data_IF_972698267251
#
_entry.id   IF_972698267251
#
_cell.length_a   1.000
_cell.length_b   1.000
_cell.length_c   1.000
_cell.angle_alpha   90.00
_cell.angle_beta   90.00
_cell.angle_gamma   90.00
#
_symmetry.space_group_name_H-M   'P 1'
#
loop_
_entity.id
_entity.type
_entity.pdbx_description
1 polymer ?
#
# COMPACT_ATOMS: atom_id res chain seq x y z
N UNK A 1 3.78 -8.31 -52.32
CA UNK A 1 2.40 -8.23 -52.16
C UNK A 1 1.77 -7.61 -50.76
N UNK A 2 1.92 -6.40 -50.82
CA UNK A 2 1.54 -5.35 -49.56
C UNK A 2 0.45 -4.28 -49.44
N UNK A 3 -0.49 -3.97 -51.14
CA UNK A 3 -0.97 -3.11 -51.65
C UNK A 3 -2.60 -3.28 -51.21
N UNK A 4 -2.61 -4.53 -50.58
CA UNK A 4 -4.40 -4.40 -50.07
C UNK A 4 -4.72 -4.04 -48.56
N UNK A 5 -4.16 -3.86 -47.52
CA UNK A 5 -4.27 -3.15 -46.35
C UNK A 5 -4.69 -2.00 -46.09
N UNK A 6 -4.56 -0.65 -47.19
CA UNK A 6 -4.64 0.27 -47.18
C UNK A 6 -6.62 1.14 -47.20
N UNK A 7 -7.06 0.18 -48.28
CA UNK A 7 -8.28 0.37 -49.14
C UNK A 7 -9.38 0.08 -47.93
N UNK A 8 -8.64 -0.60 -46.82
CA UNK A 8 -10.09 -1.08 -45.64
C UNK A 8 -10.73 0.02 -44.32
N UNK A 9 -9.16 0.76 -44.34
CA UNK A 9 -9.02 2.22 -43.47
C UNK A 9 -10.04 2.83 -43.73
N UNK A 10 -10.45 3.20 -45.14
CA UNK A 10 -11.00 4.33 -45.67
C UNK A 10 -12.47 4.03 -45.79
N UNK A 11 -13.22 3.08 -45.73
CA UNK A 11 -14.32 2.73 -45.74
C UNK A 11 -14.88 3.12 -44.19
N UNK A 12 -14.04 3.03 -43.18
CA UNK A 12 -14.46 2.78 -41.60
C UNK A 12 -14.36 4.29 -41.30
N UNK A 13 -13.70 5.31 -41.84
CA UNK A 13 -13.47 6.96 -41.54
C UNK A 13 -14.99 7.44 -41.58
N UNK A 14 -15.71 7.18 -42.89
CA UNK A 14 -16.77 7.89 -43.68
C UNK A 14 -18.08 7.36 -42.87
N UNK A 15 -17.98 6.35 -42.51
CA UNK A 15 -19.09 5.27 -41.49
C UNK A 15 -19.31 6.28 -39.69
N UNK A 16 -18.14 6.24 -39.47
CA UNK A 16 -18.01 6.83 -38.29
C UNK A 16 -18.36 8.25 -38.28
N UNK A 17 -17.81 9.09 -39.23
CA UNK A 17 -18.10 10.48 -39.56
C UNK A 17 -19.51 10.67 -39.70
N UNK A 18 -20.06 9.98 -40.20
CA UNK A 18 -22.43 9.93 -40.54
C UNK A 18 -22.44 9.50 -39.13
N UNK A 19 -22.16 8.78 -38.53
CA UNK A 19 -22.49 8.78 -37.02
C UNK A 19 -22.13 9.85 -36.00
N UNK A 20 -21.24 10.18 -36.20
CA UNK A 20 -20.90 11.34 -35.34
C UNK A 20 -21.86 12.41 -35.82
N UNK A 21 -22.22 12.68 -37.04
CA UNK A 21 -23.41 13.89 -37.19
C UNK A 21 -24.07 13.63 -36.99
N UNK A 22 -25.04 12.71 -36.80
CA UNK A 22 -26.25 12.48 -35.67
C UNK A 22 -26.44 12.90 -34.50
N UNK A 23 -24.80 12.88 -33.55
CA UNK A 23 -25.09 13.45 -32.14
C UNK A 23 -25.03 15.12 -31.91
N UNK A 24 -25.80 14.96 -30.98
CA UNK A 24 -26.05 16.58 -30.45
C UNK A 24 -24.74 17.23 -29.75
N UNK A 25 -24.31 18.49 -29.95
CA UNK A 25 -23.25 18.91 -29.38
C UNK A 25 -22.81 18.71 -27.69
N UNK A 26 -24.16 18.83 -27.30
CA UNK A 26 -23.99 18.09 -25.73
C UNK A 26 -23.26 17.00 -25.51
N UNK A 27 -23.55 15.76 -26.20
CA UNK A 27 -23.23 14.64 -26.64
C UNK A 27 -21.92 14.70 -26.98
N UNK A 28 -20.97 15.71 -27.96
CA UNK A 28 -20.02 15.79 -28.77
C UNK A 28 -18.91 16.13 -27.43
N UNK A 29 -19.82 17.28 -26.68
CA UNK A 29 -19.01 17.72 -25.59
C UNK A 29 -18.45 17.25 -24.64
N UNK A 30 -19.29 16.21 -23.71
CA UNK A 30 -18.96 14.96 -23.07
C UNK A 30 -18.00 14.51 -23.28
N UNK A 31 -18.22 13.65 -24.49
CA UNK A 31 -17.50 12.36 -25.14
C UNK A 31 -16.05 13.08 -24.95
N UNK A 32 -15.61 14.34 -25.50
CA UNK A 32 -14.72 15.36 -25.24
C UNK A 32 -13.92 15.08 -24.16
N UNK A 33 -14.90 15.66 -23.13
CA UNK A 33 -14.34 15.60 -21.88
C UNK A 33 -14.00 14.60 -21.35
N UNK A 34 -15.00 13.63 -21.44
CA UNK A 34 -13.72 12.58 -20.75
C UNK A 34 -12.79 11.51 -21.46
N UNK A 35 -12.64 12.37 -22.61
CA UNK A 35 -11.14 12.61 -23.40
C UNK A 35 -9.98 13.51 -22.83
N UNK A 36 -10.28 14.78 -21.88
CA UNK A 36 -9.79 15.45 -21.41
C UNK A 36 -9.14 16.48 -22.73
N UNK A 37 -10.15 16.70 -23.42
CA UNK A 37 -10.17 17.50 -25.04
C UNK A 37 -10.73 18.63 -24.69
N UNK A 38 -10.16 19.82 -25.79
CA UNK A 38 -11.32 20.90 -25.79
C UNK A 38 -12.58 20.89 -26.44
N UNK A 39 -13.30 21.72 -25.63
CA UNK A 39 -14.81 21.42 -25.82
C UNK A 39 -15.21 22.85 -26.32
N UNK A 40 -14.48 23.37 -26.61
CA UNK A 40 -14.86 25.04 -27.61
C UNK A 40 -14.52 24.48 -29.02
N UNK A 41 -15.84 25.63 -29.81
CA UNK A 41 -16.02 25.62 -31.06
C UNK A 41 -17.16 24.89 -31.55
N UNK A 42 -17.15 25.13 -33.05
CA UNK A 42 -18.84 24.10 -33.72
C UNK A 42 -18.47 23.25 -33.49
N UNK A 43 -19.96 22.85 -33.56
CA UNK A 43 -20.12 21.11 -34.51
C UNK A 43 -19.14 20.52 -34.96
N UNK A 44 -18.80 20.52 -36.12
CA UNK A 44 -17.81 19.93 -37.27
C UNK A 44 -16.02 20.30 -37.15
N UNK A 45 -15.88 21.42 -35.37
CA UNK A 45 -14.80 21.54 -35.05
C UNK A 45 -14.45 20.20 -33.82
N UNK A 46 -15.76 20.13 -33.07
CA UNK A 46 -15.86 18.82 -31.92
C UNK A 46 -15.69 17.42 -32.88
N UNK A 47 -16.37 17.47 -33.97
CA UNK A 47 -16.17 16.00 -34.48
C UNK A 47 -14.71 15.53 -35.16
N UNK A 48 -14.46 16.65 -35.63
CA UNK A 48 -12.67 16.80 -36.22
C UNK A 48 -12.06 16.41 -34.92
N UNK A 49 -12.10 16.71 -34.30
CA UNK A 49 -11.11 17.06 -32.88
C UNK A 49 -11.61 15.77 -32.49
N UNK A 50 -12.68 14.99 -32.18
CA UNK A 50 -12.86 13.56 -32.03
C UNK A 50 -12.39 12.14 -32.94
N UNK A 51 -12.33 12.46 -34.01
CA UNK A 51 -12.16 11.70 -35.38
C UNK A 51 -10.13 11.69 -35.24
N UNK A 52 -9.39 13.03 -35.23
CA UNK A 52 -7.90 12.71 -34.87
C UNK A 52 -7.54 12.22 -33.89
N UNK A 53 -8.13 12.49 -32.39
CA UNK A 53 -8.10 11.92 -31.47
C UNK A 53 -8.32 10.10 -31.22
N UNK A 54 -8.98 9.57 -32.38
CA UNK A 54 -8.77 8.03 -32.34
C UNK A 54 -8.04 7.59 -33.11
N UNK A 55 -7.63 8.59 -34.04
CA UNK A 55 -6.55 8.07 -34.85
C UNK A 55 -5.07 8.07 -34.43
N UNK A 56 -4.76 9.11 -33.43
CA UNK A 56 -3.91 8.82 -32.69
C UNK A 56 -3.81 8.01 -31.32
N UNK A 57 -4.75 6.93 -31.04
CA UNK A 57 -4.31 5.78 -29.95
C UNK A 57 -5.31 4.99 -30.59
N UNK A 58 -4.41 4.00 -31.06
CA UNK A 58 -5.04 2.93 -31.94
C UNK A 58 -5.53 2.14 -30.42
N UNK A 59 -4.77 1.91 -29.50
CA UNK A 59 -5.34 1.09 -28.87
C UNK A 59 -6.65 1.15 -27.76
N UNK A 60 -7.48 2.13 -27.77
CA UNK A 60 -8.61 2.65 -27.34
C UNK A 60 -10.14 2.36 -27.85
N UNK A 61 -9.90 1.86 -29.40
CA UNK A 61 -11.24 1.50 -30.42
C UNK A 61 -12.08 0.60 -29.57
N UNK A 62 -11.71 -0.85 -28.94
CA UNK A 62 -12.89 -1.45 -28.18
C UNK A 62 -13.57 -0.93 -27.08
N UNK A 63 -13.16 0.04 -26.50
CA UNK A 63 -14.07 1.11 -25.44
C UNK A 63 -15.26 1.83 -26.18
N UNK A 64 -14.58 2.19 -27.36
CA UNK A 64 -15.55 3.35 -27.92
C UNK A 64 -16.81 2.15 -28.50
N UNK A 65 -16.34 0.87 -29.41
CA UNK A 65 -17.55 0.05 -29.94
C UNK A 65 -18.43 -0.43 -28.33
N UNK A 66 -17.61 -0.41 -27.72
CA UNK A 66 -18.73 -1.14 -25.81
C UNK A 66 -19.44 -0.06 -26.01
N UNK A 67 -19.53 1.45 -25.89
CA UNK A 67 -20.48 2.15 -25.58
C UNK A 67 -21.10 2.71 -26.86
N UNK A 68 -20.95 2.65 -28.23
CA UNK A 68 -21.74 2.71 -29.59
C UNK A 68 -22.77 1.61 -29.48
N UNK A 69 -22.29 0.32 -29.29
CA UNK A 69 -23.46 -0.08 -29.35
C UNK A 69 -24.93 -0.63 -28.89
N UNK A 70 -24.97 0.51 -27.71
CA UNK A 70 -26.09 0.42 -26.89
C UNK A 70 -27.17 0.79 -27.27
N UNK A 71 -27.00 1.70 -28.59
CA UNK A 71 -28.21 2.52 -28.93
C UNK A 71 -29.32 1.67 -29.82
N UNK A 72 -29.48 0.60 -30.06
CA UNK A 72 -30.77 0.20 -30.57
C UNK A 72 -30.33 -1.29 -31.22
N UNK A 73 -30.75 -2.55 -30.92
CA UNK A 73 -31.58 -3.08 -31.32
C UNK A 73 -31.87 -4.33 -29.91
N UNK A 74 -33.60 -4.49 -29.73
CA UNK A 74 -33.83 -6.09 -29.55
C UNK A 74 -33.49 -6.69 -28.43
N UNK A 75 -35.16 -6.73 -27.40
CA UNK A 75 -35.34 -7.19 -26.48
C UNK A 75 -35.14 -8.63 -25.96
N UNK A 76 -34.54 -9.60 -27.00
CA UNK A 76 -34.03 -10.84 -26.51
C UNK A 76 -32.47 -11.09 -26.20
N UNK A 77 -31.87 -10.56 -26.42
CA UNK A 77 -30.42 -10.72 -25.70
C UNK A 77 -30.22 -10.52 -24.39
N UNK A 78 -31.28 -9.67 -23.83
CA UNK A 78 -30.89 -9.36 -22.68
C UNK A 78 -30.96 -10.41 -21.19
N UNK A 79 -31.30 -11.55 -21.33
CA UNK A 79 -30.98 -12.39 -20.53
C UNK A 79 -29.50 -12.84 -20.68
N UNK A 80 -28.95 -13.20 -21.84
CA UNK A 80 -27.31 -13.68 -21.84
C UNK A 80 -26.21 -12.41 -21.24
N UNK A 81 -26.86 -11.67 -21.20
CA UNK A 81 -25.70 -10.25 -20.52
C UNK A 81 -25.83 -10.35 -18.64
N UNK A 82 -27.33 -10.73 -18.66
CA UNK A 82 -27.63 -10.89 -17.23
C UNK A 82 -27.01 -11.58 -16.31
N UNK A 83 -26.58 -13.16 -17.12
CA UNK A 83 -26.15 -13.90 -16.51
C UNK A 83 -24.12 -13.77 -16.76
N UNK A 84 -24.03 -13.24 -17.81
CA UNK A 84 -22.35 -12.68 -17.81
C UNK A 84 -22.10 -11.72 -16.71
N UNK A 85 -22.90 -10.65 -16.22
CA UNK A 85 -22.65 -9.59 -15.35
C UNK A 85 -22.63 -10.40 -13.65
N UNK A 86 -24.16 -11.97 -13.81
CA UNK A 86 -23.81 -12.39 -12.46
C UNK A 86 -22.40 -13.20 -11.53
N UNK A 87 -22.28 -13.83 -13.19
CA UNK A 87 -20.77 -14.64 -13.03
C UNK A 87 -19.61 -13.31 -12.98
N UNK A 88 -19.68 -12.73 -13.12
CA UNK A 88 -18.34 -11.59 -12.98
C UNK A 88 -18.51 -11.13 -11.90
N UNK A 89 -20.32 -10.65 -11.00
CA UNK A 89 -19.99 -10.40 -9.97
C UNK A 89 -19.46 -11.21 -8.89
N UNK A 90 -20.30 -12.63 -9.12
CA UNK A 90 -19.15 -13.54 -8.27
C UNK A 90 -17.89 -13.80 -8.10
N UNK A 91 -17.27 -13.62 -9.26
CA UNK A 91 -15.77 -13.26 -9.14
C UNK A 91 -15.28 -12.65 -8.56
N UNK A 92 -15.69 -11.41 -9.02
CA UNK A 92 -15.44 -10.11 -7.97
C UNK A 92 -14.89 -10.54 -6.68
N UNK A 93 -16.54 -11.01 -6.17
CA UNK A 93 -16.84 -11.61 -4.58
C UNK A 93 -15.16 -12.18 -4.12
N UNK A 94 -14.90 -13.36 -4.85
CA UNK A 94 -14.13 -14.22 -4.96
C UNK A 94 -12.25 -13.37 -4.86
N UNK A 95 -12.43 -12.69 -5.45
CA UNK A 95 -10.88 -11.80 -5.82
C UNK A 95 -11.16 -11.49 -4.17
N UNK A 96 -11.92 -10.46 -3.88
CA UNK A 96 -12.15 -9.42 -2.63
C UNK A 96 -12.65 -10.50 -1.28
N UNK A 97 -12.68 -11.55 -1.26
CA UNK A 97 -12.56 -12.54 -0.14
C UNK A 97 -11.32 -13.27 0.06
N UNK A 98 -10.40 -13.30 -0.87
CA UNK A 98 -9.36 -13.63 -1.06
C UNK A 98 -8.22 -12.50 -0.19
N UNK A 99 -8.56 -11.29 -1.09
CA UNK A 99 -7.71 -9.70 -0.93
C UNK A 99 -7.78 -9.63 0.67
N UNK A 100 -9.21 -9.49 1.24
CA UNK A 100 -9.37 -9.73 2.64
C UNK A 100 -8.38 -10.57 3.49
N UNK A 101 -8.18 -11.98 2.83
CA UNK A 101 -7.81 -12.75 3.55
C UNK A 101 -6.09 -12.72 3.69
N UNK A 102 -5.55 -12.07 2.65
CA UNK A 102 -4.23 -11.39 2.65
C UNK A 102 -4.04 -10.32 3.80
N UNK A 103 -4.66 -9.46 3.66
CA UNK A 103 -4.61 -8.23 4.44
C UNK A 103 -4.76 -8.79 5.81
N UNK A 104 -5.62 -9.43 6.12
CA UNK A 104 -5.76 -10.37 7.64
C UNK A 104 -4.45 -10.60 7.72
N UNK A 105 -3.80 -11.31 7.13
CA UNK A 105 -2.77 -12.49 7.23
C UNK A 105 -1.27 -11.07 7.46
N UNK A 106 -1.30 -10.44 6.59
CA UNK A 106 -0.46 -9.01 7.09
C UNK A 106 -0.76 -8.36 8.40
N UNK A 107 -1.93 -7.87 8.92
CA UNK A 107 -1.86 -7.87 10.05
C UNK A 107 -1.56 -8.17 11.25
N UNK A 108 -1.83 -9.38 10.90
CA UNK A 108 -1.26 -10.62 11.76
C UNK A 108 0.16 -10.73 12.00
N UNK A 109 0.86 -10.64 11.06
CA UNK A 109 2.36 -10.44 11.09
C UNK A 109 2.77 -9.27 11.73
N UNK A 110 2.10 -8.02 11.23
CA UNK A 110 2.51 -6.71 11.89
C UNK A 110 2.33 -6.47 13.42
N UNK A 111 1.26 -7.12 13.75
CA UNK A 111 1.11 -7.12 15.22
C UNK A 111 2.29 -8.13 15.95
N UNK A 112 2.69 -9.40 15.31
CA UNK A 112 3.53 -9.96 15.84
C UNK A 112 4.90 -9.55 16.28
N UNK A 113 5.17 -8.67 15.09
CA UNK A 113 6.79 -7.95 14.69
C UNK A 113 6.63 -6.85 16.02
N UNK A 114 5.12 -5.84 16.00
CA UNK A 114 5.07 -4.83 16.91
C UNK A 114 5.29 -5.36 18.35
N UNK A 115 4.54 -6.82 18.82
CA UNK A 115 4.58 -7.15 20.07
C UNK A 115 5.89 -7.49 20.62
N UNK A 116 6.64 -8.34 19.29
CA UNK A 116 8.67 -8.33 19.82
C UNK A 116 8.85 -7.46 19.56
N UNK A 117 8.80 -6.47 19.23
CA UNK A 117 9.76 -5.23 19.46
C UNK A 117 9.47 -4.61 20.56
N UNK A 118 8.23 -4.83 21.39
CA UNK A 118 7.84 -4.26 22.45
C UNK A 118 8.14 -4.53 23.57
N UNK A 119 8.36 -6.47 23.56
CA UNK A 119 9.23 -7.04 24.03
C UNK A 119 10.93 -6.86 24.42
N UNK A 120 11.28 -6.31 23.24
CA UNK A 120 12.89 -5.85 23.40
C UNK A 120 12.96 -4.78 24.01
N UNK A 121 11.78 -3.72 23.60
CA UNK A 121 12.11 -2.91 24.15
C UNK A 121 11.72 -2.33 26.20
N UNK A 122 11.37 -3.75 26.34
CA UNK A 122 11.04 -4.24 27.67
C UNK A 122 11.98 -4.37 28.54
N UNK A 123 12.75 -5.56 27.63
CA UNK A 123 14.13 -5.79 27.84
C UNK A 123 15.66 -5.22 28.34
N UNK A 124 15.51 -4.37 27.20
CA UNK A 124 16.58 -3.53 27.58
C UNK A 124 16.15 -2.40 28.37
N UNK A 125 14.98 -1.84 28.73
CA UNK A 125 14.74 -1.07 30.07
C UNK A 125 14.86 -1.94 31.28
N UNK A 126 14.66 -2.77 31.71
CA UNK A 126 14.97 -3.91 32.66
C UNK A 126 16.51 -4.21 32.81
N UNK A 127 17.26 -4.03 31.58
CA UNK A 127 18.39 -4.13 31.47
C UNK A 127 19.39 -3.08 31.86
N UNK A 128 19.17 -1.83 31.78
CA UNK A 128 19.22 -0.47 31.90
C UNK A 128 18.96 -0.26 33.57
N UNK A 129 18.09 -0.34 33.80
CA UNK A 129 17.59 -0.36 35.09
C UNK A 129 18.46 -1.31 36.24
N UNK A 130 18.97 -3.06 35.94
CA UNK A 130 19.88 -3.08 36.46
C UNK A 130 21.17 -3.00 36.87
N UNK A 131 21.93 -2.23 35.68
CA UNK A 131 23.13 -1.89 35.39
C UNK A 131 22.95 -0.27 36.56
N UNK A 132 21.97 0.14 36.30
CA UNK A 132 21.80 1.66 37.35
C UNK A 132 22.08 1.30 38.89
N UNK A 133 21.34 0.34 38.88
CA UNK A 133 21.35 0.10 40.88
C UNK A 133 22.70 -0.84 41.34
N UNK A 134 23.61 -0.97 40.20
CA UNK A 134 24.79 -1.98 40.33
C UNK A 134 25.80 -0.45 40.64
N UNK A 135 25.61 0.31 39.82
CA UNK A 135 26.26 1.65 39.88
C UNK A 135 26.34 2.33 41.59
N UNK A 136 25.11 2.49 42.06
CA UNK A 136 24.71 3.44 43.01
C UNK A 136 25.10 2.62 44.66
N UNK A 137 25.38 1.11 44.38
CA UNK A 137 25.74 0.72 45.88
C UNK A 137 27.27 0.23 45.82
N UNK A 138 28.02 0.84 44.52
CA UNK A 138 29.44 0.80 44.72
C UNK A 138 30.54 2.33 45.36
N UNK A 139 29.41 3.39 45.65
CA UNK A 139 30.19 4.71 45.50
C UNK A 139 29.38 4.67 47.13
N UNK A 140 28.76 4.40 47.55
CA UNK A 140 28.35 4.56 48.98
C UNK A 140 29.61 3.38 50.03
N UNK A 141 30.58 2.99 49.55
CA UNK A 141 31.82 2.28 50.54
C UNK A 141 32.98 3.19 50.85
N UNK A 142 33.32 4.75 50.21
CA UNK A 142 34.40 5.25 50.44
C UNK A 142 34.28 6.34 50.99
N UNK A 143 33.28 7.00 51.82
CA UNK A 143 32.75 8.40 52.75
C UNK A 143 33.83 8.44 53.88
N UNK A 144 34.98 7.57 54.44
CA UNK A 144 34.93 7.46 55.69
C UNK A 144 36.59 7.06 55.80
N UNK A 145 37.27 7.43 54.84
CA UNK A 145 38.92 7.44 55.41
C UNK A 145 39.34 8.60 54.85
N UNK A 146 39.73 9.32 55.79
CA UNK A 146 40.56 10.31 56.00
C UNK A 146 41.65 9.25 56.01
N UNK A 147 42.38 9.28 55.33
CA UNK A 147 44.10 8.83 54.62
C UNK A 147 44.62 10.08 54.48
N UNK A 148 45.58 10.16 55.24
CA UNK A 148 46.75 11.12 54.47
C UNK A 148 47.24 11.14 53.40
N UNK A 149 47.23 12.47 52.85
CA UNK A 149 48.61 12.29 51.70
C UNK A 149 49.63 12.17 51.92
N UNK A 150 50.90 10.50 51.87
CA UNK A 150 51.46 10.92 51.61
C UNK A 150 52.60 11.16 50.27
N UNK A 151 53.05 12.26 50.13
CA UNK A 151 54.04 12.36 48.86
C UNK A 151 55.11 11.07 48.84
N UNK A 152 55.01 9.37 47.89
CA UNK A 152 56.24 9.06 47.50
C UNK A 152 56.49 8.98 46.12
N UNK A 153 57.36 9.85 45.76
CA UNK A 153 58.26 9.51 44.85
C UNK A 153 58.30 8.61 43.41
N UNK A 154 58.19 9.03 41.94
CA UNK A 154 58.32 9.01 41.09
C UNK A 154 59.49 7.74 41.03
N UNK A 155 59.21 6.35 40.93
CA UNK A 155 60.13 5.40 39.78
C UNK A 155 58.98 4.30 39.60
N UNK A 156 59.52 3.87 38.51
CA UNK A 156 59.16 2.86 37.27
C UNK A 156 58.88 1.25 37.73
N UNK A 157 57.82 0.91 37.43
CA UNK A 157 57.78 -0.18 36.85
C UNK A 157 56.79 -0.86 36.03
N UNK A 158 57.20 -0.87 34.54
CA UNK A 158 55.76 -0.98 34.12
C UNK A 158 55.48 -2.92 34.49
N UNK A 159 54.16 -2.72 34.67
CA UNK A 159 53.90 -4.21 35.14
C UNK A 159 52.69 -4.20 33.99
N UNK A 160 52.70 -4.42 32.85
CA UNK A 160 51.92 -4.81 32.30
C UNK A 160 50.90 -6.40 32.27
N UNK A 161 50.25 -6.15 33.21
CA UNK A 161 49.54 -7.60 33.62
C UNK A 161 48.31 -8.04 32.34
N UNK A 162 49.05 -9.25 31.59
CA UNK A 162 48.36 -10.01 31.07
C UNK A 162 47.50 -10.38 32.13
N UNK A 163 45.81 -10.01 32.05
CA UNK A 163 44.99 -11.01 32.03
C UNK A 163 43.86 -10.35 30.98
N UNK A 164 43.95 -10.91 30.41
CA UNK A 164 43.39 -10.63 28.76
C UNK A 164 42.33 -12.42 29.32
N UNK A 165 41.59 -11.50 30.02
CA UNK A 165 40.38 -12.00 29.93
C UNK A 165 39.04 -12.77 28.66
N UNK A 166 39.55 -13.83 28.85
CA UNK A 166 38.09 -14.64 28.13
C UNK A 166 37.16 -14.05 27.42
N UNK A 167 37.18 -12.90 26.68
CA UNK A 167 35.93 -12.15 26.55
C UNK A 167 35.74 -13.11 25.28
N UNK A 168 33.87 -13.74 24.96
CA UNK A 168 33.85 -14.60 24.08
C UNK A 168 33.98 -13.36 22.64
N UNK A 169 34.96 -13.79 21.73
CA UNK A 169 34.89 -12.97 20.40
C UNK A 169 33.58 -12.77 19.90
N UNK A 170 32.94 -11.69 20.15
CA UNK A 170 31.51 -10.86 19.38
C UNK A 170 32.24 -11.29 17.57
N UNK A 171 31.55 -12.23 17.11
CA UNK A 171 31.80 -12.56 15.67
C UNK A 171 30.86 -11.24 15.48
N UNK A 172 32.06 -9.82 15.10
CA UNK A 172 31.17 -9.00 14.24
C UNK A 172 30.77 -9.55 12.93
N UNK A 173 29.65 -9.42 12.42
CA UNK A 173 29.07 -9.83 11.14
C UNK A 173 29.55 -8.65 10.27
N UNK A 174 29.80 -8.87 9.13
CA UNK A 174 29.99 -7.57 7.90
C UNK A 174 28.10 -7.40 7.32
N UNK A 175 28.44 -5.71 7.85
CA UNK A 175 27.01 -5.24 7.96
C UNK A 175 26.28 -5.54 5.96
N UNK A 176 27.19 -5.52 5.38
CA UNK A 176 26.95 -5.66 3.66
C UNK A 176 26.85 -6.52 2.99
N UNK A 177 27.12 -8.02 4.18
CA UNK A 177 26.60 -9.81 3.77
C UNK A 177 26.31 -10.38 4.46
N UNK A 178 26.28 -10.02 5.75
CA UNK A 178 25.82 -11.01 6.45
C UNK A 178 26.63 -12.31 6.95
N UNK A 179 27.51 -12.93 6.25
CA UNK A 179 28.75 -13.60 6.48
C UNK A 179 29.45 -13.67 7.28
N UNK A 180 29.49 -14.56 8.13
CA UNK A 180 30.22 -15.36 9.68
C UNK A 180 31.38 -16.36 8.72
N UNK A 181 32.77 -15.23 9.35
CA UNK A 181 34.15 -15.48 9.24
C UNK A 181 34.79 -15.44 7.64
N UNK A 182 35.70 -14.30 7.76
CA UNK A 182 37.44 -15.10 7.08
C UNK A 182 38.00 -13.42 7.51
N UNK A 183 39.17 -13.31 8.66
CA UNK A 183 39.75 -12.42 8.31
C UNK A 183 40.62 -11.47 7.57
N UNK A 184 40.15 -12.03 5.80
CA UNK A 184 40.75 -11.96 4.47
C UNK A 184 39.30 -11.15 3.72
N UNK A 185 39.90 -9.91 3.52
CA UNK A 185 39.70 -9.50 2.12
C UNK A 185 38.19 -9.56 1.91
N UNK A 186 37.80 -8.41 2.55
CA UNK A 186 35.86 -8.30 1.64
C UNK A 186 36.45 -6.96 0.92
N UNK A 187 37.20 -7.45 -0.57
CA UNK A 187 37.87 -6.71 -1.14
C UNK A 187 36.46 -5.66 -1.77
N UNK A 188 36.33 -4.48 -1.82
CA UNK A 188 35.00 -3.85 -2.35
C UNK A 188 35.09 -3.83 -3.55
N UNK A 189 34.36 -5.49 -4.02
CA UNK A 189 33.66 -5.39 -5.03
C UNK A 189 32.39 -3.97 -5.33
N UNK A 190 32.85 -2.67 -5.81
CA UNK A 190 32.58 -1.94 -6.68
C UNK A 190 32.54 -2.32 -7.98
N UNK A 191 31.41 -2.25 -8.32
CA UNK A 191 31.36 -1.98 -9.54
C UNK A 191 31.72 -3.40 -11.08
N UNK A 192 30.32 -3.88 -11.27
CA UNK A 192 30.34 -4.10 -12.73
C UNK A 192 28.74 -4.20 -13.22
N UNK A 193 28.18 -3.43 -13.10
CA UNK A 193 26.65 -3.51 -13.98
C UNK A 193 27.01 -3.38 -15.01
N UNK A 194 26.63 -5.10 -14.99
CA UNK A 194 26.39 -6.01 -16.43
C UNK A 194 24.77 -6.22 -16.46
N UNK A 195 23.83 -5.12 -16.96
CA UNK A 195 22.84 -5.65 -17.73
C UNK A 195 22.11 -6.43 -17.72
N UNK A 196 21.21 -6.45 -16.59
CA UNK A 196 20.16 -7.30 -16.75
C UNK A 196 19.01 -5.94 -17.87
N UNK A 197 18.63 -6.77 -18.72
CA UNK A 197 17.77 -6.22 -20.02
C UNK A 197 16.36 -6.07 -19.20
N UNK A 198 15.77 -5.53 -19.22
CA UNK A 198 14.80 -4.66 -19.57
C UNK A 198 13.79 -5.95 -19.50
N UNK A 199 12.85 -5.80 -18.26
CA UNK A 199 11.63 -6.06 -18.38
C UNK A 199 10.11 -4.80 -18.56
N UNK A 200 10.41 -4.41 -19.40
CA UNK A 200 9.80 -3.16 -20.04
C UNK A 200 8.45 -3.01 -19.86
N UNK A 201 7.77 -3.94 -18.63
CA UNK A 201 6.06 -4.45 -18.94
C UNK A 201 5.85 -3.57 -17.76
N UNK A 202 6.30 -3.88 -16.44
CA UNK A 202 5.66 -3.72 -15.36
C UNK A 202 6.24 -2.37 -14.84
N UNK A 203 6.96 -1.44 -15.32
CA UNK A 203 6.83 -0.01 -15.14
C UNK A 203 5.85 0.82 -15.74
N UNK A 204 5.27 0.32 -16.51
CA UNK A 204 3.46 0.84 -17.29
C UNK A 204 2.50 1.46 -15.93
N UNK A 205 2.72 0.04 -15.20
CA UNK A 205 1.39 -0.36 -14.65
C UNK A 205 1.51 0.09 -13.11
N UNK A 206 2.70 0.33 -12.59
CA UNK A 206 3.63 1.08 -11.61
C UNK A 206 3.06 2.79 -11.33
N UNK A 207 3.46 3.24 -12.73
CA UNK A 207 3.24 4.86 -12.99
C UNK A 207 1.80 4.77 -12.83
N UNK A 208 0.43 4.32 -13.32
CA UNK A 208 -0.93 4.01 -13.13
C UNK A 208 -1.03 4.40 -11.90
N UNK A 209 -1.16 3.83 -10.83
CA UNK A 209 -1.69 3.66 -9.36
C UNK A 209 -0.98 5.36 -8.51
N UNK A 210 -0.02 5.53 -9.02
CA UNK A 210 0.93 7.01 -8.53
C UNK A 210 -0.14 8.15 -8.85
N UNK A 211 -0.56 8.08 -9.59
CA UNK A 211 -1.61 9.33 -9.68
C UNK A 211 -3.17 9.40 -9.76
N UNK A 212 -3.57 8.50 -9.23
CA UNK A 212 -5.17 8.19 -8.89
C UNK A 212 -5.11 8.74 -7.58
N UNK A 213 -3.96 8.50 -6.47
CA UNK A 213 -4.12 8.48 -4.98
C UNK A 213 -3.94 10.01 -4.49
N UNK A 214 -3.98 11.19 -5.21
CA UNK A 214 -3.22 12.68 -5.36
C UNK A 214 -4.98 13.49 -5.76
N UNK A 215 -5.45 12.74 -5.49
CA UNK A 215 -6.88 13.76 -6.21
C UNK A 215 -8.25 14.33 -5.05
N UNK A 216 -8.19 13.36 -4.18
CA UNK A 216 -9.01 13.47 -3.37
C UNK A 216 -8.72 14.29 -1.50
N UNK A 217 -8.47 15.40 -1.25
CA UNK A 217 -7.88 16.10 -0.31
C UNK A 217 -8.50 17.48 -0.53
N UNK A 218 -9.00 17.56 -1.08
CA UNK A 218 -9.78 19.54 -1.02
C UNK A 218 -11.18 19.30 -1.04
N UNK A 219 -11.70 18.45 -0.57
CA UNK A 219 -13.45 18.29 -0.14
C UNK A 219 -13.87 18.37 1.13
N UNK A 220 -13.20 19.06 2.26
CA UNK A 220 -13.64 18.44 3.85
C UNK A 220 -15.30 19.75 3.66
N UNK A 221 -16.42 18.75 3.66
CA UNK A 221 -17.49 19.11 3.23
C UNK A 221 -17.83 19.96 5.03
N UNK A 222 -18.26 20.50 5.35
CA UNK A 222 -18.81 21.82 6.41
C UNK A 222 -19.53 20.40 7.15
N UNK A 223 -19.26 20.31 8.30
CA UNK A 223 -20.42 19.99 8.95
C UNK A 223 -21.32 20.27 9.43
N UNK A 224 -22.25 20.50 8.40
CA UNK A 224 -24.03 20.95 8.87
C UNK A 224 -24.39 20.80 10.37
N UNK A 225 -24.24 21.32 11.15
CA UNK A 225 -25.17 21.49 12.59
C UNK A 225 -26.10 21.05 12.54
N UNK A 226 -26.48 19.79 12.27
CA UNK A 226 -28.08 19.28 12.54
C UNK A 226 -28.68 18.79 13.65
N UNK A 227 -28.83 19.64 14.58
CA UNK A 227 -29.22 19.32 15.61
C UNK A 227 -30.59 18.72 15.72
N UNK A 228 -30.23 17.20 15.79
CA UNK A 228 -31.50 16.47 16.30
C UNK A 228 -31.10 15.06 17.09
N UNK A 229 -30.69 15.96 18.50
CA UNK A 229 -30.79 14.60 19.06
C UNK A 229 -32.54 14.03 19.44
N UNK A 230 -32.47 12.77 19.20
CA UNK A 230 -33.65 11.84 19.07
C UNK A 230 -33.04 11.13 20.37
N UNK A 231 -33.30 11.21 21.73
CA UNK A 231 -33.08 10.48 22.73
C UNK A 231 -33.90 9.04 22.46
N UNK A 232 -33.34 8.24 21.74
CA UNK A 232 -33.64 6.62 21.80
C UNK A 232 -34.10 6.06 23.35
N UNK A 233 -35.46 6.36 23.85
CA UNK A 233 -35.23 5.18 25.31
C UNK A 233 -34.92 4.08 25.02
N UNK A 234 -33.86 3.46 25.36
CA UNK A 234 -33.82 2.34 25.44
C UNK A 234 -34.94 1.85 26.80
N UNK A 235 -35.92 1.36 26.29
CA UNK A 235 -35.88 0.42 27.46
C UNK A 235 -35.47 -1.05 28.01
N UNK A 236 -34.75 -1.01 29.22
CA UNK A 236 -33.98 -2.41 29.41
C UNK A 236 -35.29 -3.41 29.74
N UNK A 237 -34.49 -4.45 28.82
CA UNK A 237 -35.33 -5.49 28.94
C UNK A 237 -35.98 -5.90 30.90
N UNK A 238 -36.90 -6.07 31.03
CA UNK A 238 -37.70 -6.78 32.40
C UNK A 238 -36.62 -8.17 32.65
N UNK A 239 -35.56 -8.01 33.70
CA UNK A 239 -35.14 -9.41 33.93
C UNK A 239 -36.27 -10.30 34.47
N UNK A 240 -37.06 -11.06 34.04
CA UNK A 240 -37.45 -12.69 34.33
C UNK A 240 -36.54 -13.02 35.10
N UNK A 241 -36.73 -12.66 36.31
CA UNK A 241 -36.47 -14.02 37.39
C UNK A 241 -37.13 -15.19 37.53
N UNK A 242 -36.22 -16.41 36.53
CA UNK A 242 -36.64 -17.77 36.94
C UNK A 242 -36.48 -18.72 38.04
N UNK A 243 -37.59 -17.82 38.84
CA UNK A 243 -37.41 -18.63 40.34
C UNK A 243 -37.74 -20.35 40.08
N UNK A 244 -36.34 -21.04 40.45
CA UNK A 244 -36.01 -22.55 40.33
C UNK A 244 -36.58 -22.77 41.55
N UNK A 245 -38.33 -23.76 40.87
CA UNK A 245 -38.64 -24.80 41.73
C UNK A 245 -38.27 -26.08 42.21
N UNK A 246 -37.10 -26.01 43.21
CA UNK A 246 -37.13 -27.29 43.68
C UNK A 246 -38.03 -28.52 43.88
N UNK A 247 -37.90 -29.32 42.91
CA UNK A 247 -38.90 -30.15 43.85
C UNK A 247 -38.23 -31.15 44.74
N UNK A 248 -38.64 -31.09 45.88
CA UNK A 248 -38.28 -32.32 46.87
C UNK A 248 -39.17 -33.29 46.30
N UNK A 249 -38.09 -34.71 46.13
CA UNK A 249 -39.08 -35.83 46.20
C UNK A 249 -38.67 -36.54 47.38
N UNK A 250 -39.13 -36.93 48.65
CA UNK A 250 -39.71 -37.88 49.88
C UNK A 250 -40.80 -37.89 49.60
#
# INVERSE_FOLDING_TARGET
MEITKREKESESEESIMKKLNDYTTSVLKTLLRNKKLPTSGLKEDLIKRLLQASQQCPFETNKLNFILSKGGEKQASHQVDAMSLIHRKAELYRIEAELNLKEKQLAERELALVKKELKNVRQTQVNMNARTQEKSHSENRRSDTNTSVSKRDKSCIKQRTERERDQPKVLKRCLNCDQRNSEANCLPKCKDTKYNKYNKREDVIFKRYKHEEKRDTYATERPERSYFRRTIKTETPKHYCYQRLSRSTY
#
